data_IF_521734205550
#
_entry.id   IF_521734205550
#
_cell.length_a   1.000
_cell.length_b   1.000
_cell.length_c   1.000
_cell.angle_alpha   90.00
_cell.angle_beta   90.00
_cell.angle_gamma   90.00
#
_symmetry.space_group_name_H-M   'P 1'
#
loop_
_entity.id
_entity.type
_entity.pdbx_description
1 polymer ?
#
# COMPACT_ATOMS: atom_id res chain seq x y z
N UNK A 1 -16.00 -3.76 15.52
CA UNK A 1 -17.05 -3.14 14.29
C UNK A 1 -16.18 -3.09 13.23
N UNK A 2 -16.40 -3.92 11.74
CA UNK A 2 -16.25 -3.89 10.65
C UNK A 2 -15.90 -2.73 10.09
N UNK A 3 -15.20 -2.40 9.09
CA UNK A 3 -14.69 -0.79 8.33
C UNK A 3 -15.63 -1.19 7.06
N UNK A 4 -16.85 -0.18 6.91
CA UNK A 4 -17.60 0.19 6.10
C UNK A 4 -17.17 -0.03 4.58
N UNK A 5 -17.27 -1.55 3.82
CA UNK A 5 -16.94 -0.95 2.51
C UNK A 5 -17.87 0.05 1.64
N UNK A 6 -16.31 0.90 1.29
CA UNK A 6 -17.07 1.94 0.21
C UNK A 6 -15.85 1.89 -0.77
N UNK A 7 -16.66 1.76 -2.03
CA UNK A 7 -15.96 1.08 -2.86
C UNK A 7 -15.46 2.38 -4.02
N UNK A 8 -15.79 3.81 -3.86
CA UNK A 8 -15.08 5.01 -4.29
C UNK A 8 -13.84 5.36 -4.49
N UNK A 9 -13.61 4.58 -2.61
CA UNK A 9 -11.82 5.11 -2.08
C UNK A 9 -10.84 4.27 -2.79
N UNK A 10 -11.29 2.65 -3.17
CA UNK A 10 -10.22 1.62 -3.58
C UNK A 10 -10.35 1.71 -5.05
N UNK A 11 -10.83 2.32 -6.03
CA UNK A 11 -10.80 2.30 -7.29
C UNK A 11 -9.41 3.36 -7.68
N UNK A 12 -9.52 4.42 -6.76
CA UNK A 12 -8.08 5.59 -6.98
C UNK A 12 -6.87 5.05 -6.78
N UNK A 13 -7.26 4.04 -5.55
CA UNK A 13 -5.69 3.62 -5.43
C UNK A 13 -5.32 2.71 -6.03
N UNK A 14 -5.94 1.59 -6.41
CA UNK A 14 -5.78 0.09 -7.63
C UNK A 14 -5.38 0.81 -8.93
N UNK A 15 -6.13 2.20 -9.55
CA UNK A 15 -5.25 2.90 -11.00
C UNK A 15 -3.87 3.61 -10.53
N UNK A 16 -3.61 3.95 -9.55
CA UNK A 16 -2.35 4.51 -9.46
C UNK A 16 -1.57 3.33 -8.79
N UNK A 17 -1.97 2.02 -8.23
CA UNK A 17 -0.86 0.93 -8.29
C UNK A 17 -0.85 0.46 -9.27
N UNK A 18 -1.17 0.23 -10.66
CA UNK A 18 -0.66 0.33 -11.66
C UNK A 18 0.25 1.06 -12.40
N UNK A 19 0.59 2.59 -11.79
CA UNK A 19 1.04 3.43 -12.61
C UNK A 19 2.66 3.24 -12.04
N UNK A 20 2.75 2.17 -11.07
CA UNK A 20 4.24 1.90 -10.47
C UNK A 20 4.79 1.12 -11.51
N UNK A 21 4.08 0.27 -12.13
CA UNK A 21 5.17 -0.65 -12.62
C UNK A 21 5.90 -0.14 -13.54
N UNK A 22 7.22 -0.31 -13.98
CA UNK A 22 7.70 0.05 -15.00
C UNK A 22 7.67 -0.68 -16.52
N UNK A 23 6.64 -1.57 -16.78
CA UNK A 23 6.27 -1.96 -17.68
C UNK A 23 6.73 -3.52 -17.76
N UNK A 24 6.80 -4.63 -18.94
CA UNK A 24 7.67 -5.28 -19.45
C UNK A 24 8.58 -4.98 -19.73
N UNK A 25 8.72 -4.11 -20.55
CA UNK A 25 10.22 -3.54 -21.03
C UNK A 25 11.02 -3.78 -19.76
N UNK A 26 10.91 -3.08 -19.27
CA UNK A 26 11.96 -3.37 -18.03
C UNK A 26 11.90 -4.57 -16.78
N UNK A 27 10.77 -5.43 -16.99
CA UNK A 27 10.69 -6.68 -16.08
C UNK A 27 10.99 -7.61 -17.30
N UNK A 28 11.47 -7.49 -18.49
CA UNK A 28 11.54 -8.53 -19.28
C UNK A 28 10.39 -9.42 -19.45
N UNK A 29 9.49 -10.34 -18.22
CA UNK A 29 8.50 -10.87 -18.30
C UNK A 29 8.10 -10.41 -17.20
N UNK A 30 6.57 -10.49 -17.29
CA UNK A 30 5.82 -10.09 -15.86
C UNK A 30 5.59 -11.42 -15.42
N UNK A 31 6.89 -11.57 -14.55
CA UNK A 31 6.09 -13.01 -13.20
C UNK A 31 5.38 -12.46 -12.40
N UNK A 32 4.07 -12.93 -12.63
CA UNK A 32 2.95 -12.82 -11.49
C UNK A 32 3.18 -13.22 -10.63
N UNK A 33 3.86 -14.19 -10.11
CA UNK A 33 3.62 -15.16 -8.67
C UNK A 33 4.32 -14.08 -7.70
N UNK A 34 5.06 -13.27 -7.45
CA UNK A 34 6.12 -12.30 -6.66
C UNK A 34 5.55 -10.85 -6.74
N UNK A 35 5.16 -10.80 -7.87
CA UNK A 35 4.48 -9.30 -8.01
C UNK A 35 3.58 -8.66 -7.06
N UNK A 36 4.01 -7.61 -6.28
CA UNK A 36 3.41 -6.63 -4.91
C UNK A 36 2.55 -6.06 -5.88
N UNK A 37 2.60 -5.59 -6.88
CA UNK A 37 1.64 -4.90 -7.75
C UNK A 37 0.31 -5.85 -7.77
N UNK A 38 0.58 -6.82 -8.17
CA UNK A 38 -0.28 -7.41 -9.00
C UNK A 38 -0.91 -8.25 -7.35
N UNK A 39 -0.44 -8.65 -6.68
CA UNK A 39 -0.66 -9.15 -5.01
C UNK A 39 -2.12 -7.68 -4.72
N UNK A 40 -1.62 -6.48 -4.23
CA UNK A 40 -2.37 -5.43 -3.83
C UNK A 40 -3.62 -4.99 -4.94
N UNK A 41 -3.73 -5.43 -6.50
CA UNK A 41 -4.65 -5.17 -7.39
C UNK A 41 -5.55 -6.90 -6.73
N UNK A 42 -5.25 -7.51 -6.77
CA UNK A 42 -5.74 -8.59 -6.65
C UNK A 42 -6.74 -8.70 -5.37
N UNK A 43 -6.07 -8.14 -4.37
CA UNK A 43 -6.56 -7.58 -3.01
C UNK A 43 -7.85 -6.72 -3.06
N UNK A 44 -7.70 -5.88 -4.29
CA UNK A 44 -8.53 -5.04 -4.13
C UNK A 44 -9.59 -5.59 -4.96
N UNK A 45 -9.56 -6.03 -5.69
CA UNK A 45 -10.65 -6.95 -6.44
C UNK A 45 -11.18 -7.67 -6.15
N UNK A 46 -10.86 -8.24 -4.97
CA UNK A 46 -11.49 -9.47 -3.85
C UNK A 46 -12.38 -8.38 -3.22
N UNK A 47 -11.81 -7.73 -2.43
CA UNK A 47 -12.58 -6.70 -1.58
C UNK A 47 -13.62 -6.31 -2.90
N UNK A 48 -13.66 -5.61 -3.87
CA UNK A 48 -14.59 -5.07 -4.76
C UNK A 48 -15.83 -6.23 -4.78
N UNK A 49 -15.07 -6.97 -5.03
CA UNK A 49 -16.72 -8.38 -5.32
C UNK A 49 -17.09 -8.54 -4.28
N UNK A 50 -16.45 -8.92 -2.89
CA UNK A 50 -16.93 -9.45 -1.61
C UNK A 50 -17.79 -8.09 -1.06
N UNK A 51 -17.90 -7.15 -1.52
CA UNK A 51 -17.99 -6.00 -0.36
C UNK A 51 -17.28 -5.92 0.74
N UNK A 52 -16.26 -6.19 1.11
CA UNK A 52 -15.01 -6.60 2.09
C UNK A 52 -14.14 -5.53 2.32
N UNK A 53 -13.78 -5.14 3.48
CA UNK A 53 -12.54 -4.01 3.41
C UNK A 53 -11.59 -4.42 3.98
N UNK A 54 -11.08 -5.72 3.53
CA UNK A 54 -10.17 -6.49 3.83
C UNK A 54 -9.95 -8.01 3.85
N UNK A 55 -9.20 -8.55 3.62
CA UNK A 55 -8.15 -10.04 3.13
C UNK A 55 -8.16 -10.77 3.89
N UNK A 56 -8.65 -12.04 4.28
CA UNK A 56 -8.52 -13.00 5.13
C UNK A 56 -6.76 -13.14 5.03
N UNK A 57 -5.66 -13.06 6.10
CA UNK A 57 -4.56 -13.58 5.80
C UNK A 57 -3.93 -12.44 4.79
N UNK A 58 -4.30 -11.61 4.61
CA UNK A 58 -3.55 -11.04 3.27
C UNK A 58 -2.81 -10.08 3.54
N UNK A 59 -1.98 -9.77 4.94
CA UNK A 59 -1.16 -9.44 5.33
C UNK A 59 0.17 -10.30 5.60
N UNK A 60 -0.48 -11.51 5.82
CA UNK A 60 0.95 -12.63 6.03
C UNK A 60 0.93 -12.79 4.45
N UNK A 61 0.53 -12.70 3.59
CA UNK A 61 0.22 -13.50 2.33
C UNK A 61 1.29 -12.35 1.18
N UNK A 62 1.75 -11.29 1.89
CA UNK A 62 2.25 -10.21 0.88
C UNK A 62 3.59 -10.89 0.28
N UNK A 63 4.28 -11.05 -0.68
CA UNK A 63 5.27 -11.57 -1.41
C UNK A 63 6.51 -10.78 -1.24
N UNK A 64 7.48 -11.27 -0.35
CA UNK A 64 8.58 -10.46 0.32
C UNK A 64 9.59 -10.60 -0.47
N UNK A 65 9.66 -11.55 -1.41
CA UNK A 65 10.80 -12.02 -2.40
C UNK A 65 10.37 -11.53 -3.71
N UNK A 66 9.90 -9.99 -3.87
CA UNK A 66 9.58 -9.29 -5.05
C UNK A 66 11.09 -8.86 -5.84
N UNK A 67 11.88 -8.99 -6.51
CA UNK A 67 12.95 -8.11 -7.15
C UNK A 67 12.82 -7.79 -8.15
N UNK A 68 11.68 -7.12 -8.65
CA UNK A 68 11.33 -5.93 -9.47
C UNK A 68 11.53 -4.43 -9.04
N UNK A 69 12.42 -3.33 -10.24
CA UNK A 69 12.27 -2.47 -10.52
C UNK A 69 10.87 -1.87 -10.64
N UNK A 70 10.77 -0.44 -9.60
CA UNK A 70 9.59 0.29 -9.27
C UNK A 70 9.90 0.98 -10.01
N UNK A 71 9.04 2.39 -10.30
CA UNK A 71 8.85 4.02 -10.56
C UNK A 71 8.67 4.35 -8.73
N UNK A 72 9.83 4.57 -8.00
CA UNK A 72 9.76 5.46 -6.62
C UNK A 72 9.10 6.58 -6.63
N UNK A 73 9.02 7.23 -7.04
CA UNK A 73 8.25 8.15 -7.16
C UNK A 73 6.60 8.44 -7.03
N UNK A 74 6.08 7.22 -8.26
CA UNK A 74 4.85 6.53 -8.07
C UNK A 74 4.55 6.06 -6.71
N UNK A 75 5.20 5.23 -6.58
CA UNK A 75 5.40 4.41 -5.12
C UNK A 75 4.77 4.94 -3.83
N UNK A 76 5.96 6.47 -4.29
CA UNK A 76 5.69 7.05 -2.27
C UNK A 76 4.44 7.81 -2.72
N UNK A 77 4.00 8.39 -4.00
CA UNK A 77 2.71 9.40 -4.12
C UNK A 77 1.32 8.14 -3.76
N UNK A 78 1.87 6.83 -4.42
CA UNK A 78 0.92 5.79 -3.87
C UNK A 78 0.28 6.02 -2.31
N UNK A 79 1.65 5.21 -1.65
CA UNK A 79 1.67 5.73 0.32
C UNK A 79 1.04 6.69 0.56
N UNK A 80 0.84 7.83 0.11
CA UNK A 80 0.38 8.98 0.43
C UNK A 80 -0.90 8.76 0.10
N UNK A 81 -1.46 8.26 -0.91
CA UNK A 81 -3.12 8.76 -1.04
C UNK A 81 -3.34 7.31 -0.59
N UNK A 82 -2.68 6.45 -0.14
CA UNK A 82 -3.46 5.35 1.00
C UNK A 82 -3.54 5.86 2.54
N UNK A 83 -2.58 7.28 2.67
CA UNK A 83 -2.76 7.33 3.86
C UNK A 83 -3.82 8.49 4.29
N UNK A 84 -4.25 9.35 3.07
CA UNK A 84 -5.47 9.88 2.67
C UNK A 84 -6.41 8.94 2.99
N UNK A 85 -6.33 8.16 2.53
CA UNK A 85 -7.75 7.45 2.53
C UNK A 85 -8.18 6.34 3.94
N UNK A 86 -6.63 6.40 4.59
CA UNK A 86 -7.32 5.67 5.89
C UNK A 86 -7.86 6.72 6.97
N UNK A 87 -8.64 5.56 7.73
CA UNK A 87 -9.68 6.08 8.60
C UNK A 87 -9.16 6.40 9.73
N UNK A 88 -7.82 6.16 10.25
CA UNK A 88 -7.11 6.78 10.94
C UNK A 88 -7.71 5.39 12.57
N UNK A 89 -7.67 4.55 12.36
CA UNK A 89 -8.64 3.29 13.24
C UNK A 89 -7.95 3.15 14.34
N UNK A 90 -7.18 3.44 14.67
CA UNK A 90 -5.52 3.41 15.90
C UNK A 90 -6.23 2.06 16.65
N UNK A 91 -6.92 2.32 17.71
CA UNK A 91 -6.71 0.68 18.38
C UNK A 91 -7.71 -0.28 17.83
N UNK A 92 -8.51 0.39 17.03
CA UNK A 92 -9.52 -0.67 16.40
C UNK A 92 -8.72 -1.09 15.05
N UNK A 93 -7.41 -0.40 14.65
CA UNK A 93 -7.02 -1.60 13.27
C UNK A 93 -6.63 -2.83 13.18
N UNK A 94 -7.29 -3.27 12.16
CA UNK A 94 -7.15 -4.57 11.73
C UNK A 94 -5.68 -4.62 10.70
N UNK A 95 -5.65 -5.41 10.88
CA UNK A 95 -3.97 -5.43 10.04
C UNK A 95 -4.24 -6.19 8.88
N UNK A 96 -5.51 -6.96 8.41
CA UNK A 96 -5.73 -7.16 7.29
C UNK A 96 -6.66 -6.78 6.51
N UNK A 97 -6.78 -5.49 6.90
CA UNK A 97 -7.71 -3.88 5.61
C UNK A 97 -7.13 -4.05 4.60
N UNK A 98 -7.54 -3.75 3.50
CA UNK A 98 -6.95 -3.28 2.59
C UNK A 98 -6.08 -2.44 2.08
N UNK A 99 -6.38 -1.18 3.19
CA UNK A 99 -5.08 0.12 3.36
C UNK A 99 -4.27 -0.74 3.94
N UNK A 100 -3.82 -1.37 4.69
CA UNK A 100 -2.91 -1.60 5.60
C UNK A 100 -2.15 -2.44 4.52
N UNK A 101 -2.79 -3.58 3.89
CA UNK A 101 -2.22 -4.57 2.76
C UNK A 101 -0.94 -3.94 1.52
N UNK A 102 -2.16 -2.74 1.22
CA UNK A 102 -1.74 -1.98 -0.21
C UNK A 102 -0.53 -1.03 0.67
N UNK A 103 -0.29 -0.85 1.54
CA UNK A 103 0.65 0.50 1.90
C UNK A 103 2.17 -0.51 2.39
N UNK A 104 1.64 -1.68 2.83
CA UNK A 104 2.89 -2.81 3.17
C UNK A 104 3.51 -2.80 1.64
N UNK A 105 2.35 -2.92 0.80
CA UNK A 105 3.33 -3.69 -0.63
C UNK A 105 4.01 -2.76 -1.02
N UNK A 106 3.70 -1.12 -1.13
CA UNK A 106 4.28 0.47 -1.02
C UNK A 106 5.66 -0.22 -0.39
N UNK A 107 5.82 -0.43 0.96
CA UNK A 107 6.38 0.06 1.68
C UNK A 107 7.63 -0.94 1.45
N UNK A 108 7.52 -2.05 1.27
CA UNK A 108 8.38 -3.58 0.76
C UNK A 108 9.31 -2.93 -0.97
N UNK A 109 8.30 -2.00 -1.43
CA UNK A 109 8.88 -1.77 -2.68
C UNK A 109 10.12 -0.57 -2.68
N UNK A 110 9.80 -0.30 -1.51
CA UNK A 110 10.65 1.60 -1.32
C UNK A 110 11.79 0.64 -0.36
N UNK A 111 11.56 -0.12 0.51
CA UNK A 111 12.12 -0.50 1.75
C UNK A 111 12.76 -1.90 2.01
N UNK A 112 12.30 -2.75 1.34
CA UNK A 112 12.44 -4.56 1.19
C UNK A 112 12.06 -4.93 2.23
N UNK A 113 11.14 -4.35 3.28
CA UNK A 113 10.69 -4.73 4.42
C UNK A 113 9.43 -4.21 4.79
N UNK A 114 8.42 -5.21 5.89
CA UNK A 114 6.87 -4.85 6.29
C UNK A 114 7.52 -3.78 7.53
N UNK A 115 6.02 -2.95 7.42
CA UNK A 115 6.17 -2.31 8.32
C UNK A 115 4.96 -2.04 9.29
N UNK A 116 4.97 -2.12 10.53
CA UNK A 116 3.90 -2.33 11.59
C UNK A 116 3.16 -0.96 11.61
N UNK A 117 1.63 -1.31 11.31
CA UNK A 117 0.81 -0.27 11.34
C UNK A 117 -0.16 -0.40 12.80
N UNK A 118 -0.01 0.72 13.44
CA UNK A 118 -0.57 1.11 14.47
C UNK A 118 -2.07 1.47 14.06
N UNK A 119 -2.36 2.10 12.91
CA UNK A 119 -3.81 2.42 12.42
C UNK A 119 -3.84 4.19 12.77
N UNK A 120 -2.34 4.89 12.36
CA UNK A 120 -2.54 6.14 12.58
C UNK A 120 -1.20 7.04 11.90
N UNK A 121 -1.93 7.32 11.22
CA UNK A 121 -0.65 8.22 9.90
C UNK A 121 -0.40 9.32 10.19
N UNK A 122 -0.15 9.89 11.33
CA UNK A 122 0.82 10.79 12.15
C UNK A 122 1.61 9.72 12.60
N UNK A 123 1.04 8.76 13.83
CA UNK A 123 2.36 8.04 13.98
C UNK A 123 3.37 7.22 13.39
N UNK A 124 2.94 6.84 12.17
CA UNK A 124 3.42 6.10 10.96
C UNK A 124 4.65 7.24 10.55
N UNK A 125 4.18 8.19 10.67
CA UNK A 125 4.88 9.24 9.52
C UNK A 125 6.23 9.45 10.40
N UNK A 126 6.10 9.90 11.76
CA UNK A 126 6.91 9.89 12.76
C UNK A 126 7.76 8.91 12.70
N UNK A 127 7.62 7.51 13.14
CA UNK A 127 8.25 6.22 13.30
C UNK A 127 9.60 5.91 12.06
N UNK A 128 8.32 6.39 10.51
CA UNK A 128 9.15 6.97 9.55
C UNK A 128 9.92 7.68 9.13
N UNK A 129 10.19 8.57 10.18
CA UNK A 129 11.18 9.64 9.95
C UNK A 129 12.03 9.97 11.05
N UNK A 130 12.00 8.60 11.89
CA UNK A 130 13.40 8.54 13.01
C UNK A 130 13.79 6.97 11.88
N UNK A 131 13.50 6.12 11.25
CA UNK A 131 14.07 5.18 10.37
C UNK A 131 14.63 5.90 9.16
N UNK A 132 14.05 6.68 8.27
CA UNK A 132 13.55 6.56 6.72
C UNK A 132 13.97 8.25 6.69
N UNK A 133 14.11 9.54 7.21
CA UNK A 133 13.85 10.76 7.56
C UNK A 133 13.68 11.37 5.82
N UNK A 134 14.57 10.74 5.16
CA UNK A 134 14.43 11.46 3.61
C UNK A 134 12.80 10.79 2.76
N UNK A 135 12.81 9.62 3.22
CA UNK A 135 11.43 9.07 2.83
C UNK A 135 10.25 9.38 3.14
N UNK A 136 10.56 9.77 4.69
CA UNK A 136 9.08 10.61 5.20
C UNK A 136 9.19 11.83 4.79
N UNK A 137 10.03 12.47 4.54
CA UNK A 137 9.91 13.97 4.25
C UNK A 137 9.28 14.08 3.33
N UNK A 138 9.65 13.01 1.60
CA UNK A 138 8.66 12.77 0.61
C UNK A 138 7.60 12.47 1.10
N UNK A 139 7.45 10.86 1.16
CA UNK A 139 5.26 11.33 1.63
C UNK A 139 5.08 12.46 2.27
N UNK A 140 5.50 12.98 2.96
CA UNK A 140 4.79 13.64 4.08
C UNK A 140 4.41 15.21 2.84
N UNK A 141 5.77 15.30 2.36
CA UNK A 141 5.26 16.46 1.50
C UNK A 141 4.17 16.36 0.38
N UNK A 142 4.03 15.02 -0.01
CA UNK A 142 3.07 14.51 -1.13
C UNK A 142 1.36 14.28 -0.45
N UNK A 143 1.80 13.61 0.52
CA UNK A 143 0.92 13.85 1.81
C UNK A 143 -0.27 15.65 2.02
N UNK A 144 0.61 16.22 2.37
CA UNK A 144 0.32 17.55 2.59
C UNK A 144 -0.31 18.47 1.09
N UNK A 145 0.09 17.80 -0.27
CA UNK A 145 0.00 18.65 -1.27
C UNK A 145 -1.96 17.79 -1.72
N UNK A 146 -1.91 19.42 -1.66
CA UNK A 146 -3.94 19.14 -2.47
C UNK A 146 -4.20 18.35 -3.63
#
# INVERSE_FOLDING_TARGET
MGIEFEASNFSKVADKLHGCCLSEDVCGSCEANNCLIKYGKDCIKYCMINKVSGVLDGYKNIPLMDTKVYDELMVIEGIADILKTCKNCSENHYENCIINILRNCYEIILTGHEQEYKGSTLLYLSELKENNPELSDKIFARFMAK
#
